data_IF_551249363435
#
_entry.id   IF_551249363435
#
_cell.length_a   1.000
_cell.length_b   1.000
_cell.length_c   1.000
_cell.angle_alpha   90.00
_cell.angle_beta   90.00
_cell.angle_gamma   90.00
#
_symmetry.space_group_name_H-M   'P 1'
#
loop_
_entity.id
_entity.type
_entity.pdbx_description
1 polymer ?
#
# COMPACT_ATOMS: atom_id res chain seq x y z
N UNK A 1 27.87 -6.79 15.78
CA UNK A 1 26.59 -6.51 16.68
C UNK A 1 25.54 -6.60 15.71
N UNK A 2 24.36 -7.58 15.89
CA UNK A 2 23.70 -7.76 14.87
C UNK A 2 22.60 -6.53 15.14
N UNK A 3 22.41 -5.27 14.17
CA UNK A 3 21.31 -4.27 14.57
C UNK A 3 20.48 -4.66 15.25
N UNK A 4 19.39 -4.52 16.23
CA UNK A 4 18.27 -5.01 17.11
C UNK A 4 16.96 -4.64 15.89
N UNK A 5 16.09 -5.27 15.59
CA UNK A 5 14.82 -5.31 14.44
C UNK A 5 14.19 -4.27 14.95
N UNK A 6 13.99 -3.37 13.82
CA UNK A 6 13.31 -2.29 13.72
C UNK A 6 11.56 -2.43 14.01
N UNK A 7 11.26 -1.16 15.15
CA UNK A 7 9.95 -1.17 15.67
C UNK A 7 8.55 -1.71 14.54
N UNK A 8 8.90 -0.67 13.57
CA UNK A 8 8.34 -0.50 11.79
C UNK A 8 8.08 -1.99 11.63
N UNK A 9 9.21 -2.64 11.08
CA UNK A 9 9.27 -3.79 10.35
C UNK A 9 8.36 -4.97 11.14
N UNK A 10 8.71 -5.08 12.98
CA UNK A 10 7.91 -5.94 13.39
C UNK A 10 6.81 -5.55 13.53
N UNK A 11 6.13 -4.17 13.52
CA UNK A 11 4.83 -4.17 13.63
C UNK A 11 4.30 -4.64 12.09
N UNK A 12 4.86 -4.22 10.91
CA UNK A 12 4.35 -4.60 9.36
C UNK A 12 4.49 -6.38 9.74
N UNK A 13 5.24 -7.20 10.34
CA UNK A 13 5.23 -8.36 10.51
C UNK A 13 4.41 -9.37 11.25
N UNK A 14 3.19 -8.70 11.90
CA UNK A 14 1.89 -9.13 12.12
C UNK A 14 1.74 -9.50 11.65
N UNK A 15 0.91 -11.14 11.26
CA UNK A 15 0.43 -11.83 10.35
C UNK A 15 -1.22 -12.60 11.10
N UNK A 16 -2.05 -11.52 11.41
CA UNK A 16 -3.29 -12.00 11.49
C UNK A 16 -4.06 -12.99 10.74
N UNK A 17 -3.53 -12.68 9.44
CA UNK A 17 -4.36 -13.39 8.67
C UNK A 17 -4.01 -14.88 8.15
N UNK A 18 -2.65 -15.35 9.00
CA UNK A 18 -1.95 -16.61 8.79
C UNK A 18 -1.62 -17.38 7.37
N UNK A 19 -1.01 -15.81 6.46
CA UNK A 19 -0.39 -15.55 5.32
C UNK A 19 0.80 -15.99 5.19
N UNK A 20 1.75 -16.58 6.48
CA UNK A 20 3.69 -16.84 6.28
C UNK A 20 4.26 -15.61 5.74
N UNK A 21 3.50 -14.17 6.17
CA UNK A 21 3.99 -12.75 5.90
C UNK A 21 5.92 -13.07 6.41
N UNK A 22 6.51 -13.42 7.38
CA UNK A 22 7.53 -13.76 8.18
C UNK A 22 8.73 -14.25 6.64
N UNK A 23 7.61 -15.44 5.79
CA UNK A 23 8.76 -16.05 5.01
C UNK A 23 8.84 -15.31 3.52
N UNK A 24 8.56 -13.92 3.18
CA UNK A 24 8.44 -13.65 1.96
C UNK A 24 8.63 -11.22 2.46
N UNK A 25 8.60 -11.20 3.57
CA UNK A 25 9.07 -9.99 4.10
C UNK A 25 10.25 -10.10 3.93
N UNK A 26 10.30 -8.35 3.57
CA UNK A 26 12.21 -7.90 3.59
C UNK A 26 12.30 -6.97 5.06
N UNK A 27 13.44 -7.34 6.18
CA UNK A 27 13.52 -6.37 6.85
C UNK A 27 13.93 -4.77 5.93
N UNK A 28 13.43 -4.07 6.51
CA UNK A 28 14.02 -2.30 6.15
C UNK A 28 13.17 -1.73 4.82
N UNK A 29 12.48 -2.74 4.41
CA UNK A 29 11.51 -2.72 3.02
C UNK A 29 10.60 -1.42 3.31
N UNK A 30 9.75 -1.20 4.08
CA UNK A 30 9.14 0.23 4.67
C UNK A 30 10.33 1.82 4.30
N UNK A 31 11.30 1.20 5.07
CA UNK A 31 12.55 2.61 5.32
C UNK A 31 13.29 2.94 3.83
N UNK A 32 13.55 1.53 2.50
CA UNK A 32 13.62 1.70 1.50
C UNK A 32 12.96 2.04 0.77
N UNK A 33 11.32 2.05 0.74
CA UNK A 33 10.55 2.35 0.17
C UNK A 33 10.06 4.00 0.50
N UNK A 34 10.28 4.77 1.72
CA UNK A 34 10.36 5.81 2.21
C UNK A 34 11.33 7.02 1.48
N UNK A 35 12.88 5.85 1.39
CA UNK A 35 14.14 7.15 0.83
C UNK A 35 13.80 7.14 -0.54
N UNK A 36 12.97 6.15 -1.02
CA UNK A 36 12.87 6.34 -3.13
C UNK A 36 11.55 7.58 -3.15
N UNK A 37 10.47 7.29 -2.43
CA UNK A 37 9.27 8.81 -2.59
C UNK A 37 9.98 9.77 -1.67
N UNK A 38 11.25 9.78 -1.05
CA UNK A 38 12.17 11.51 -0.17
C UNK A 38 12.11 11.92 -1.61
N UNK A 39 11.40 13.56 -1.63
CA UNK A 39 12.04 14.04 -2.96
C UNK A 39 10.63 13.60 -4.16
N UNK A 40 10.18 12.59 -4.13
CA UNK A 40 9.22 12.44 -5.44
C UNK A 40 8.85 14.04 -5.96
N UNK A 41 8.11 13.94 -7.01
CA UNK A 41 7.45 14.86 -7.72
C UNK A 41 6.22 14.70 -8.26
N UNK A 42 5.92 13.67 -8.78
CA UNK A 42 4.67 13.18 -9.40
C UNK A 42 4.65 11.97 -8.94
N UNK A 43 3.40 11.48 -8.62
CA UNK A 43 2.67 10.09 -7.57
C UNK A 43 1.94 9.59 -7.97
N UNK A 44 1.72 8.61 -8.98
CA UNK A 44 0.40 7.98 -9.11
C UNK A 44 0.90 6.90 -8.08
N UNK A 45 -0.68 6.61 -7.15
CA UNK A 45 -1.33 5.73 -6.12
C UNK A 45 -1.89 5.09 -7.21
N UNK A 46 -1.98 3.77 -7.30
CA UNK A 46 -2.56 2.45 -7.45
C UNK A 46 -3.48 1.52 -6.48
N UNK A 47 -4.67 1.67 -6.09
CA UNK A 47 -5.06 1.29 -5.08
C UNK A 47 -6.54 0.39 -5.60
N UNK A 48 -7.27 -0.51 -4.50
CA UNK A 48 -8.32 -0.89 -4.99
C UNK A 48 -8.57 -2.24 -5.30
N UNK A 49 -9.26 -3.58 -4.56
CA UNK A 49 -9.35 -4.90 -5.16
C UNK A 49 -10.81 -5.25 -4.93
N UNK A 50 -11.76 -4.97 -5.92
CA UNK A 50 -13.00 -6.10 -6.01
C UNK A 50 -12.58 -7.49 -5.86
N UNK A 51 -13.16 -8.23 -4.73
CA UNK A 51 -12.89 -9.65 -5.09
C UNK A 51 -14.33 -10.18 -5.54
N UNK A 52 -15.38 -9.77 -5.43
CA UNK A 52 -16.79 -10.37 -6.35
C UNK A 52 -17.23 -9.28 -6.74
N UNK A 53 -18.28 -9.35 -7.95
CA UNK A 53 -18.94 -7.86 -8.31
C UNK A 53 -19.82 -7.41 -7.61
N UNK A 54 -19.29 -6.12 -7.81
CA UNK A 54 -19.84 -4.88 -6.65
C UNK A 54 -19.65 -5.01 -4.95
N UNK A 55 -18.01 -5.92 -4.93
CA UNK A 55 -18.00 -6.28 -3.65
C UNK A 55 -16.37 -5.50 -3.67
N UNK A 56 -16.08 -4.45 -3.64
CA UNK A 56 -14.65 -3.54 -3.49
C UNK A 56 -14.40 -3.56 -2.21
N UNK A 57 -13.30 -4.34 -1.92
CA UNK A 57 -12.58 -3.93 -0.50
C UNK A 57 -12.35 -3.06 0.74
N UNK A 58 -12.26 -3.23 1.84
CA UNK A 58 -11.58 -2.01 3.06
C UNK A 58 -10.46 -2.22 3.10
N UNK A 59 -9.61 -2.86 2.48
CA UNK A 59 -7.63 -3.08 2.45
C UNK A 59 -7.44 -2.29 1.14
N UNK A 60 -6.51 -1.35 1.16
CA UNK A 60 -5.92 -0.67 0.18
C UNK A 60 -6.32 0.88 0.08
N UNK A 61 -7.43 1.50 0.13
CA UNK A 61 -8.03 2.47 -0.45
C UNK A 61 -8.06 3.57 1.28
N UNK A 62 -7.74 3.38 2.30
CA UNK A 62 -7.09 3.99 3.52
C UNK A 62 -5.71 3.98 3.55
N UNK A 63 -4.96 2.96 3.46
CA UNK A 63 -3.22 3.19 3.09
C UNK A 63 -2.80 4.06 1.92
N UNK A 64 -3.71 4.30 0.97
CA UNK A 64 -3.34 4.94 -0.30
C UNK A 64 -3.44 6.80 0.35
N UNK A 65 -4.83 6.55 0.85
CA UNK A 65 -5.40 7.86 1.32
C UNK A 65 -4.08 8.42 2.34
N UNK A 66 -3.77 7.56 2.74
CA UNK A 66 -2.81 8.51 4.56
C UNK A 66 -1.49 8.30 3.74
N UNK A 67 -0.98 7.51 2.72
CA UNK A 67 0.16 7.82 1.99
C UNK A 67 -0.06 9.26 1.40
N UNK A 68 -0.57 9.31 0.49
CA UNK A 68 -0.68 10.08 -0.53
C UNK A 68 -0.99 11.59 0.23
N UNK A 69 -1.66 11.55 1.16
CA UNK A 69 -1.40 12.86 2.34
C UNK A 69 -0.46 13.48 3.09
N UNK A 70 0.74 12.29 2.86
CA UNK A 70 1.59 12.29 3.49
C UNK A 70 2.70 12.92 2.71
N UNK A 71 2.69 12.46 0.96
CA UNK A 71 3.36 12.79 0.12
C UNK A 71 3.37 14.38 -0.47
N UNK A 72 2.20 14.28 -0.22
CA UNK A 72 1.23 16.14 -0.92
C UNK A 72 1.92 17.01 0.50
N UNK A 73 1.84 16.88 1.32
CA UNK A 73 2.45 17.60 3.06
C UNK A 73 4.51 17.73 2.78
N UNK A 74 4.48 16.47 2.11
CA UNK A 74 6.28 16.47 1.49
C UNK A 74 6.26 17.58 0.64
N UNK A 75 5.29 18.08 -0.62
CA UNK A 75 5.37 19.15 -1.93
C UNK A 75 5.64 18.18 -2.56
N UNK A 76 4.55 16.82 -2.94
CA UNK A 76 4.93 15.89 -4.13
C UNK A 76 3.12 16.13 -4.89
N UNK A 77 3.02 16.41 -5.77
CA UNK A 77 1.80 16.24 -6.68
C UNK A 77 1.52 14.46 -6.79
N UNK A 78 0.25 14.30 -6.20
CA UNK A 78 -0.39 13.25 -5.82
C UNK A 78 -1.42 12.85 -6.71
N UNK A 79 -1.26 11.67 -7.36
CA UNK A 79 -3.42 11.54 -8.32
C UNK A 79 -2.82 10.05 -7.71
N UNK A 80 -4.71 10.05 -7.93
CA UNK A 80 -5.02 7.95 -7.39
C UNK A 80 -5.33 7.83 -8.60
N UNK A 81 -4.83 6.21 -8.78
CA UNK A 81 -5.57 5.63 -10.08
C UNK A 81 -6.49 4.37 -9.97
N UNK A 82 -7.65 4.28 -10.29
CA UNK A 82 -8.43 3.10 -9.77
C UNK A 82 -9.41 2.32 -10.45
N UNK A 83 -10.30 1.52 -10.02
CA UNK A 83 -11.49 1.88 -11.54
C UNK A 83 -12.48 2.23 -10.93
N UNK A 84 -14.01 2.11 -11.68
CA UNK A 84 -15.01 2.75 -10.97
C UNK A 84 -15.89 1.79 -9.90
N UNK A 85 -15.68 1.13 -9.93
CA UNK A 85 -16.19 0.32 -8.32
C UNK A 85 -15.38 1.17 -7.02
N UNK A 86 -14.52 1.23 -6.95
CA UNK A 86 -13.47 2.02 -6.11
C UNK A 86 -13.04 3.16 -5.77
N UNK A 87 -13.57 3.79 -6.69
CA UNK A 87 -13.10 5.03 -7.07
C UNK A 87 -14.27 6.09 -5.20
N UNK A 88 -15.09 5.26 -5.21
CA UNK A 88 -16.20 6.24 -4.22
C UNK A 88 -15.73 5.68 -2.60
N UNK A 89 -14.68 4.78 -2.55
CA UNK A 89 -13.85 4.47 -1.47
C UNK A 89 -12.80 5.30 -1.13
N UNK A 90 -12.06 5.56 -2.31
CA UNK A 90 -10.72 6.35 -2.66
C UNK A 90 -11.53 7.83 -1.73
N UNK A 91 -12.17 8.13 -2.81
CA UNK A 91 -13.24 9.31 -2.55
C UNK A 91 -13.48 9.57 -0.74
N UNK A 92 -14.22 8.78 -0.24
CA UNK A 92 -14.55 9.19 0.64
C UNK A 92 -13.28 9.14 1.84
N UNK A 93 -12.05 8.34 1.30
CA UNK A 93 -10.79 7.66 2.48
C UNK A 93 -10.34 9.47 2.14
N UNK A 94 -10.35 9.81 1.52
CA UNK A 94 -9.80 11.59 0.85
C UNK A 94 -10.62 12.73 1.79
N UNK A 95 -11.62 12.53 1.84
CA UNK A 95 -12.92 13.10 2.18
C UNK A 95 -12.57 13.53 4.09
N UNK A 96 -12.50 11.78 4.78
CA UNK A 96 -11.98 12.07 6.05
C UNK A 96 -10.81 13.13 6.26
N UNK A 97 -9.57 12.63 5.65
CA UNK A 97 -8.31 13.64 5.63
C UNK A 97 -8.26 14.98 5.50
N UNK A 98 -9.44 15.05 4.69
CA UNK A 98 -9.85 16.67 4.00
C UNK A 98 -8.82 16.95 2.60
N UNK A 99 -8.46 15.83 2.19
CA UNK A 99 -7.83 15.70 1.02
C UNK A 99 -8.42 15.89 -0.09
N UNK A 100 -8.04 16.71 -1.07
CA UNK A 100 -8.92 16.71 -2.73
C UNK A 100 -8.68 15.60 -3.93
N UNK A 101 -9.87 15.40 -4.16
CA UNK A 101 -10.31 14.40 -4.58
C UNK A 101 -9.67 14.26 -6.33
N UNK A 102 -8.02 13.50 -6.50
CA UNK A 102 -7.56 13.79 -7.62
C UNK A 102 -7.63 12.26 -8.08
N UNK A 103 -9.07 11.83 -7.99
CA UNK A 103 -9.01 10.35 -8.65
C UNK A 103 -9.13 10.21 -10.19
N UNK A 104 -8.64 9.56 -10.87
CA UNK A 104 -8.59 8.77 -12.27
C UNK A 104 -9.03 7.37 -12.13
N UNK A 105 -10.41 7.51 -12.91
CA UNK A 105 -10.30 6.24 -13.38
C UNK A 105 -9.66 5.66 -14.83
N UNK A 106 -9.12 3.99 -14.39
CA UNK A 106 -7.93 3.74 -15.48
C UNK A 106 -8.65 3.90 -16.61
N UNK A 107 -8.30 3.99 -17.80
CA UNK A 107 -9.19 4.39 -18.77
C UNK A 107 -9.03 3.05 -19.79
N UNK A 108 -8.31 1.78 -19.44
CA UNK A 108 -8.32 0.66 -20.24
C UNK A 108 -8.00 0.03 -21.43
N UNK A 109 -7.80 -0.37 -21.94
CA UNK A 109 -7.67 -0.70 -23.49
C UNK A 109 -6.17 -0.92 -24.18
N UNK A 110 -5.95 -1.22 -25.10
CA UNK A 110 -4.43 -1.38 -25.50
C UNK A 110 -3.30 -0.31 -25.53
N UNK A 111 -4.07 0.83 -25.08
CA UNK A 111 -2.63 1.97 -24.67
C UNK A 111 -3.31 2.11 -23.56
N UNK A 112 -4.25 2.09 -22.55
CA UNK A 112 -4.99 2.65 -21.63
C UNK A 112 -3.35 3.33 -20.95
N UNK A 113 -2.25 2.67 -20.33
CA UNK A 113 -1.32 2.79 -19.54
C UNK A 113 -0.53 3.89 -20.10
N UNK A 114 0.01 3.83 -21.34
CA UNK A 114 0.57 4.57 -21.88
C UNK A 114 0.30 5.78 -22.39
N UNK A 115 -1.12 5.96 -22.46
CA UNK A 115 -1.97 7.48 -22.25
C UNK A 115 -1.84 8.10 -20.84
N UNK A 116 -2.10 7.25 -19.81
CA UNK A 116 -2.13 8.02 -18.39
C UNK A 116 -0.63 7.97 -18.11
N UNK A 117 0.25 7.44 -18.25
CA UNK A 117 1.71 7.37 -18.17
C UNK A 117 2.15 8.75 -18.91
N UNK A 118 1.96 9.17 -20.39
CA UNK A 118 2.19 10.53 -20.86
C UNK A 118 1.55 11.56 -20.58
N UNK A 119 0.17 11.43 -20.16
CA UNK A 119 -0.29 12.62 -19.55
C UNK A 119 -0.01 12.90 -18.48
N UNK A 120 0.12 12.28 -17.19
CA UNK A 120 0.85 12.20 -15.61
C UNK A 120 2.22 12.36 -15.15
N UNK A 121 3.02 12.31 -16.62
CA UNK A 121 4.19 12.37 -16.68
C UNK A 121 4.95 11.71 -14.75
N UNK A 122 4.62 10.80 -14.49
CA UNK A 122 4.92 9.73 -12.91
C UNK A 122 6.16 10.33 -12.69
N UNK A 123 6.68 10.29 -11.60
CA UNK A 123 8.35 10.57 -11.24
C UNK A 123 8.18 8.87 -10.33
N UNK A 124 7.29 8.40 -9.85
CA UNK A 124 6.57 7.50 -9.24
C UNK A 124 5.44 6.86 -9.19
N UNK A 125 5.32 5.54 -9.20
CA UNK A 125 4.15 4.86 -9.07
C UNK A 125 4.02 3.87 -7.64
N UNK A 126 2.86 4.17 -6.78
CA UNK A 126 2.45 3.50 -5.86
C UNK A 126 1.33 2.25 -6.04
N UNK A 127 1.94 1.12 -5.92
CA UNK A 127 0.50 -0.19 -5.57
C UNK A 127 0.01 -0.28 -4.27
N UNK A 128 -0.91 -0.17 -3.75
CA UNK A 128 -1.43 -0.68 -2.73
C UNK A 128 -3.14 -1.74 -2.35
N UNK A 129 -2.18 -2.73 -2.11
CA UNK A 129 -3.56 -3.64 -2.37
C UNK A 129 -4.34 -3.92 -3.75
N UNK A 130 -3.58 -4.04 -5.16
CA UNK A 130 -4.10 -3.65 -6.18
C UNK A 130 -3.65 -5.41 -7.09
N UNK A 131 -4.41 -6.10 -7.33
CA UNK A 131 -4.38 -7.38 -8.04
C UNK A 131 -3.66 -6.59 -9.33
N UNK A 132 -2.29 -7.74 -9.24
CA UNK A 132 -1.47 -8.09 -10.82
C UNK A 132 -1.40 -9.39 -10.88
N UNK A 133 -1.37 -9.33 -12.64
CA UNK A 133 -1.01 -10.88 -13.15
C UNK A 133 -0.41 -11.92 -12.84
N UNK A 134 -0.95 -12.74 -12.82
CA UNK A 134 -0.64 -14.35 -12.23
C UNK A 134 0.67 -14.40 -13.85
N UNK A 135 1.18 -15.88 -13.94
CA UNK A 135 2.09 -16.34 -15.13
C UNK A 135 0.91 -16.68 -15.97
N UNK A 136 -0.28 -16.80 -16.04
CA UNK A 136 -1.65 -17.19 -16.82
C UNK A 136 -2.24 -16.03 -17.67
N UNK A 137 -1.03 -14.16 -17.16
CA UNK A 137 -2.14 -13.40 -17.70
C UNK A 137 -3.14 -13.18 -17.00
N UNK A 138 -3.82 -13.91 -16.24
CA UNK A 138 -5.35 -14.05 -15.13
C UNK A 138 -4.86 -13.01 -13.81
N UNK A 139 -5.74 -12.60 -13.17
CA UNK A 139 -6.07 -12.48 -11.65
C UNK A 139 -6.77 -12.98 -10.95
N UNK A 140 -5.95 -13.67 -10.08
CA UNK A 140 -6.56 -14.93 -9.00
C UNK A 140 -6.86 -14.05 -7.74
N UNK A 141 -7.70 -14.37 -7.03
CA UNK A 141 -7.60 -13.67 -5.10
C UNK A 141 -6.63 -15.26 -4.71
N UNK A 142 -7.22 -14.80 -2.95
CA UNK A 142 -6.57 -15.82 -2.53
C UNK A 142 -7.33 -17.15 -2.29
N UNK A 143 -8.12 -17.36 -3.01
CA UNK A 143 -8.94 -18.40 -2.90
C UNK A 143 -8.46 -19.32 -4.15
N UNK A 144 -7.70 -18.14 -5.22
CA UNK A 144 -7.60 -18.72 -6.72
C UNK A 144 -8.61 -19.07 -7.78
N UNK A 145 -9.72 -18.28 -7.44
CA UNK A 145 -10.66 -17.91 -8.27
C UNK A 145 -10.49 -16.68 -8.97
N UNK A 146 -10.77 -16.35 -10.63
CA UNK A 146 -10.31 -15.45 -11.15
C UNK A 146 -11.14 -14.13 -10.22
N UNK A 147 -10.08 -13.02 -10.54
CA UNK A 147 -11.39 -11.57 -10.04
C UNK A 147 -11.24 -10.65 -11.63
N UNK A 148 -10.45 -11.02 -12.78
CA UNK A 148 -10.32 -10.40 -13.82
C UNK A 148 -11.53 -9.63 -14.35
N UNK A 149 -12.75 -10.00 -13.98
CA UNK A 149 -14.17 -9.83 -14.67
C UNK A 149 -14.04 -8.11 -14.09
N UNK A 150 -13.99 -7.86 -12.65
CA UNK A 150 -14.24 -7.33 -12.53
C UNK A 150 -12.80 -5.93 -11.76
N UNK A 151 -11.68 -6.74 -12.01
CA UNK A 151 -10.61 -5.76 -12.12
C UNK A 151 -9.65 -5.42 -13.32
N UNK A 152 -9.77 -3.65 -13.30
CA UNK A 152 -9.23 -3.73 -14.78
C UNK A 152 -8.02 -4.06 -14.54
N UNK A 153 -7.04 -4.44 -15.82
CA UNK A 153 -5.31 -4.69 -15.97
C UNK A 153 -4.91 -3.06 -15.63
N UNK A 154 -4.59 -2.50 -14.32
CA UNK A 154 -3.89 -1.48 -13.79
C UNK A 154 -2.31 -1.86 -13.30
N UNK A 155 -2.22 -2.85 -13.57
CA UNK A 155 -0.90 -3.63 -13.48
C UNK A 155 0.15 -3.11 -14.68
N UNK A 156 -0.68 -2.82 -15.42
CA UNK A 156 -0.05 -2.26 -17.10
C UNK A 156 0.84 -1.38 -16.78
N UNK A 157 0.57 0.07 -15.74
CA UNK A 157 1.32 1.01 -15.20
C UNK A 157 3.02 0.47 -15.04
N UNK A 158 3.00 -0.74 -14.12
CA UNK A 158 4.00 -1.37 -13.94
C UNK A 158 5.19 -1.78 -15.27
N UNK A 159 4.87 -2.23 -16.18
CA UNK A 159 5.42 -2.95 -17.16
C UNK A 159 6.60 -2.03 -17.89
N UNK A 160 6.71 -0.75 -17.52
CA UNK A 160 7.56 -0.14 -18.32
C UNK A 160 9.22 -0.26 -18.33
N UNK A 161 9.42 -0.75 -19.76
CA UNK A 161 11.18 -0.79 -19.52
C UNK A 161 11.84 0.06 -19.74
N UNK A 162 12.94 0.61 -19.30
CA UNK A 162 13.76 1.71 -19.92
C UNK A 162 14.17 2.78 -18.61
N UNK A 163 15.46 3.17 -18.84
CA UNK A 163 15.78 4.46 -18.22
C UNK A 163 15.27 5.52 -18.06
N UNK A 164 14.17 5.53 -18.21
CA UNK A 164 13.13 6.77 -17.97
C UNK A 164 11.56 6.40 -17.22
N UNK A 165 12.04 5.42 -17.16
CA UNK A 165 10.66 5.06 -16.61
C UNK A 165 10.41 5.40 -15.08
N UNK A 166 9.19 5.59 -14.21
CA UNK A 166 9.20 6.12 -12.88
C UNK A 166 9.92 4.94 -12.13
N UNK A 167 10.27 5.40 -10.58
CA UNK A 167 10.50 4.28 -9.80
C UNK A 167 9.32 3.62 -9.02
N UNK A 168 9.25 2.44 -8.94
CA UNK A 168 8.34 1.79 -8.95
C UNK A 168 8.12 1.01 -7.36
N UNK A 169 7.06 1.48 -6.73
CA UNK A 169 6.77 0.41 -5.49
C UNK A 169 5.34 -0.14 -5.33
N UNK A 170 5.59 -1.36 -4.68
CA UNK A 170 4.73 -2.69 -4.06
C UNK A 170 4.33 -2.51 -2.86
N UNK A 171 3.18 -2.42 -2.38
CA UNK A 171 2.32 -3.13 -0.92
C UNK A 171 1.16 -3.69 -1.09
N UNK A 172 1.82 -5.00 -0.67
CA UNK A 172 0.68 -5.81 -0.34
C UNK A 172 0.39 -7.18 0.73
N UNK A 173 -0.02 -8.06 1.46
CA UNK A 173 0.01 -9.06 1.67
C UNK A 173 -0.25 -10.56 1.54
N UNK A 174 -0.81 -10.89 0.48
CA UNK A 174 -1.04 -12.05 0.00
C UNK A 174 -0.18 -12.59 -1.26
N UNK A 175 0.18 -12.01 -2.36
CA UNK A 175 1.29 -12.45 -2.89
C UNK A 175 0.63 -12.61 -4.46
N UNK A 176 -1.18 -12.18 -4.45
CA UNK A 176 -1.26 -12.25 -6.07
C UNK A 176 -1.25 -10.49 -6.20
N UNK A 177 -1.02 -9.23 -5.56
CA UNK A 177 -1.02 -8.04 -5.83
C UNK A 177 0.50 -7.59 -6.01
N UNK A 178 -0.12 -6.63 -7.55
CA UNK A 178 1.69 -5.40 -8.09
C UNK A 178 2.44 -5.53 -7.31
N UNK A 179 3.61 -5.75 -7.17
CA UNK A 179 5.21 -5.82 -7.02
C UNK A 179 5.55 -6.95 -5.97
N UNK A 180 4.43 -8.37 -5.44
CA UNK A 180 4.64 -9.35 -5.25
C UNK A 180 5.40 -10.18 -6.07
N UNK A 181 5.94 -9.93 -7.36
CA UNK A 181 6.61 -10.29 -8.26
C UNK A 181 8.07 -10.58 -7.80
N UNK A 182 8.72 -9.81 -7.23
CA UNK A 182 9.93 -9.19 -6.93
C UNK A 182 9.86 -10.52 -5.50
N UNK A 183 8.98 -11.37 -4.84
CA UNK A 183 9.22 -12.56 -4.04
C UNK A 183 8.78 -13.52 -4.61
N UNK A 184 7.98 -13.80 -5.44
CA UNK A 184 7.20 -15.05 -6.21
C UNK A 184 7.91 -15.87 -6.15
N UNK A 185 9.49 -16.27 -5.57
CA UNK A 185 10.21 -17.09 -5.93
C UNK A 185 10.10 -18.03 -4.46
N UNK A 186 10.26 -17.43 -3.77
CA UNK A 186 9.54 -17.43 -2.13
C UNK A 186 8.14 -18.00 -1.89
N UNK A 187 7.54 -16.80 -2.39
CA UNK A 187 5.40 -17.27 -2.50
C UNK A 187 5.69 -18.77 -3.08
N UNK A 188 5.91 -18.85 -3.70
CA UNK A 188 6.20 -20.40 -4.66
C UNK A 188 6.44 -21.65 -4.12
N UNK A 189 7.14 -21.31 -2.95
CA UNK A 189 7.53 -22.42 -2.00
C UNK A 189 6.59 -22.74 -0.94
N UNK A 190 5.77 -22.07 -0.77
CA UNK A 190 4.82 -22.53 0.50
C UNK A 190 4.12 -23.57 0.32
N UNK A 191 3.22 -23.35 -1.08
CA UNK A 191 2.33 -24.17 -1.84
C UNK A 191 1.65 -24.04 -2.91
N UNK A 192 1.00 -25.03 -3.64
CA UNK A 192 0.62 -25.05 -4.90
C UNK A 192 -0.12 -23.83 -5.41
N UNK A 193 -1.03 -24.10 -4.28
CA UNK A 193 -2.29 -22.19 -4.28
C UNK A 193 -1.28 -20.86 -4.78
N UNK A 194 -0.61 -20.84 -3.27
CA UNK A 194 0.10 -19.44 -3.57
C UNK A 194 1.13 -19.72 -4.59
N UNK A 195 1.18 -20.82 -4.92
CA UNK A 195 2.27 -20.47 -6.50
C UNK A 195 1.40 -20.35 -7.90
N UNK A 196 0.42 -20.83 -7.85
CA UNK A 196 -0.83 -20.25 -8.75
C UNK A 196 -0.99 -19.20 -8.94
N UNK A 197 -1.29 -18.47 -7.67
CA UNK A 197 -1.59 -17.26 -7.53
C UNK A 197 -0.67 -16.08 -7.56
N UNK A 198 0.60 -16.45 -7.43
CA UNK A 198 1.07 -15.37 -7.14
C UNK A 198 1.45 -14.56 -8.39
N UNK A 199 1.15 -13.10 -8.28
CA UNK A 199 1.68 -12.53 -9.63
C UNK A 199 3.01 -12.48 -9.75
N UNK A 200 3.28 -12.00 -11.65
CA UNK A 200 4.46 -11.93 -12.10
C UNK A 200 4.93 -10.13 -12.22
N UNK A 201 4.30 -9.23 -11.40
CA UNK A 201 4.26 -8.11 -12.00
C UNK A 201 5.61 -7.59 -10.58
N UNK A 202 6.82 -7.08 -11.00
CA UNK A 202 7.34 -6.55 -10.24
C UNK A 202 7.67 -4.97 -9.79
N UNK A 203 8.07 -4.87 -8.23
CA UNK A 203 8.32 -3.24 -8.33
C UNK A 203 10.02 -3.20 -7.74
N UNK A 204 10.23 -1.97 -8.12
CA UNK A 204 12.22 -1.37 -7.49
C UNK A 204 11.78 -1.80 -5.79
N UNK A 205 11.01 -1.22 -4.95
CA UNK A 205 11.03 -1.62 -3.70
C UNK A 205 9.20 -2.03 -3.80
N UNK A 206 9.01 -3.32 -3.05
CA UNK A 206 8.17 -3.73 -2.03
C UNK A 206 8.22 -3.68 -0.65
N UNK A 207 7.01 -3.66 -0.32
CA UNK A 207 6.70 -3.47 1.54
C UNK A 207 5.69 -4.74 1.81
N UNK A 208 6.71 -5.34 2.03
CA UNK A 208 5.13 -6.56 2.61
C UNK A 208 4.62 -6.41 4.18
N UNK A 209 3.54 -6.31 4.62
CA UNK A 209 2.76 -6.03 5.99
C UNK A 209 1.54 -7.43 6.13
N UNK A 210 1.14 -7.25 7.42
CA UNK A 210 -0.08 -8.03 7.46
C UNK A 210 -1.47 -8.27 7.24
N UNK A 211 -1.44 -6.41 6.48
CA UNK A 211 -2.41 -6.05 5.89
C UNK A 211 -1.92 -4.46 5.04
N UNK A 212 -2.22 -4.41 3.88
CA UNK A 212 -1.64 -3.59 2.67
C UNK A 212 -1.66 -2.16 3.30
N UNK A 213 -3.18 -1.77 4.13
CA UNK A 213 -3.26 -0.52 4.77
C UNK A 213 -2.10 -0.44 5.81
N UNK A 214 -1.68 -1.10 6.47
CA UNK A 214 -0.51 -0.94 7.70
C UNK A 214 0.79 -0.77 6.45
N UNK A 215 1.08 -1.22 5.24
CA UNK A 215 2.10 -1.14 4.74
C UNK A 215 2.48 0.15 4.58
N UNK A 216 1.12 0.52 3.92
CA UNK A 216 1.11 2.51 3.63
C UNK A 216 1.39 2.97 5.12
N UNK A 217 0.91 2.91 6.10
CA UNK A 217 1.59 4.04 7.05
C UNK A 217 2.70 3.26 7.63
N UNK A 218 3.45 2.46 6.90
CA UNK A 218 4.89 2.33 7.75
C UNK A 218 5.59 2.63 6.68
N UNK A 219 5.18 2.88 5.73
CA UNK A 219 5.90 3.88 4.96
C UNK A 219 6.03 5.11 5.57
N UNK A 220 4.75 5.69 5.60
CA UNK A 220 4.59 6.97 6.55
C UNK A 220 5.02 7.26 7.79
N UNK A 221 5.51 6.20 8.47
CA UNK A 221 5.95 6.28 8.97
C UNK A 221 7.69 6.57 9.34
N UNK A 222 8.28 5.53 8.25
CA UNK A 222 9.36 5.86 8.09
C UNK A 222 9.75 7.37 7.21
N UNK A 223 8.80 7.72 6.19
CA UNK A 223 8.79 9.28 5.87
C UNK A 223 9.00 10.16 7.05
N UNK A 224 7.97 10.07 8.17
CA UNK A 224 8.23 10.94 9.16
C UNK A 224 9.35 10.74 9.90
N UNK A 225 9.84 9.79 10.16
CA UNK A 225 11.47 9.61 10.90
C UNK A 225 12.62 9.98 9.77
N UNK A 226 12.43 10.19 8.86
CA UNK A 226 13.57 10.95 7.15
C UNK A 226 13.24 12.12 7.65
N UNK A 227 12.22 12.42 7.34
CA UNK A 227 11.74 14.27 7.99
C UNK A 227 11.95 15.19 8.77
N UNK A 228 11.49 14.30 10.29
CA UNK A 228 11.29 14.92 11.34
C UNK A 228 10.10 15.37 11.40
N UNK A 229 9.07 14.95 10.44
CA UNK A 229 7.73 15.39 10.65
C UNK A 229 6.57 14.32 10.84
N UNK A 230 5.49 14.87 11.83
CA UNK A 230 4.41 13.71 11.99
C UNK A 230 3.41 13.82 11.07
N UNK A 231 3.67 12.63 9.90
CA UNK A 231 3.03 12.64 9.18
C UNK A 231 1.65 11.46 9.41
N UNK A 232 1.87 10.32 10.20
CA UNK A 232 0.85 9.46 10.26
C UNK A 232 -0.64 10.03 10.44
N UNK A 233 -1.85 9.71 10.71
CA UNK A 233 -2.77 9.46 11.38
C UNK A 233 -2.75 9.28 12.25
N UNK A 234 -4.14 9.41 13.27
CA UNK A 234 -4.28 8.98 14.63
C UNK A 234 -5.36 7.85 14.48
N UNK A 235 -5.70 6.96 15.88
CA UNK A 235 -6.24 6.02 15.33
C UNK A 235 -7.92 6.35 15.14
N UNK A 236 -8.53 7.61 16.06
CA UNK A 236 -9.49 7.98 15.69
C UNK A 236 -9.78 8.38 14.04
N UNK A 237 -9.05 8.89 13.64
CA UNK A 237 -8.90 9.16 11.68
C UNK A 237 -9.31 7.79 11.52
N UNK A 238 -8.09 6.48 11.81
CA UNK A 238 -8.26 4.69 10.96
C UNK A 238 -9.45 4.54 11.02
N UNK A 239 -10.16 4.71 12.49
CA UNK A 239 -11.70 4.35 12.38
C UNK A 239 -12.82 4.95 11.79
N UNK A 240 -12.84 6.14 11.64
CA UNK A 240 -13.53 7.23 10.77
C UNK A 240 -13.01 6.84 9.17
N UNK A 241 -11.98 6.43 8.72
CA UNK A 241 -11.32 6.06 7.03
C UNK A 241 -12.45 4.34 6.84
N UNK A 242 -12.26 3.33 7.83
CA UNK A 242 -12.49 2.28 7.42
C UNK A 242 -13.87 2.34 7.54
N UNK A 243 -14.82 3.02 8.58
CA UNK A 243 -16.10 3.42 8.49
C UNK A 243 -16.65 4.86 6.92
N UNK A 244 -16.09 5.37 7.09
CA UNK A 244 -16.50 5.67 5.73
C UNK A 244 -16.17 5.38 4.30
N UNK A 245 -15.07 3.97 3.87
CA UNK A 245 -15.00 3.14 2.78
C UNK A 245 -16.26 2.31 3.24
N UNK A 246 -16.21 1.55 4.30
CA UNK A 246 -17.73 1.15 4.04
C UNK A 246 -18.98 1.90 3.76
N UNK A 247 -19.25 2.46 4.07
CA UNK A 247 -20.50 3.28 4.09
C UNK A 247 -20.91 3.83 2.58
N UNK A 248 -19.19 3.96 1.94
CA UNK A 248 -19.15 4.43 0.16
C UNK A 248 -19.49 2.91 -0.07
N UNK A 249 -19.46 1.52 0.46
CA UNK A 249 -20.10 0.25 -0.66
C UNK A 249 -18.89 -0.61 -0.12
N UNK A 250 -17.61 -0.22 0.66
CA UNK A 250 -16.77 -1.42 0.76
C UNK A 250 -17.29 -2.96 1.65
N UNK A 251 -16.71 -3.71 1.34
CA UNK A 251 -16.84 -5.01 2.25
C UNK A 251 -15.27 -5.48 3.00
N UNK A 252 -15.70 -6.18 3.91
CA UNK A 252 -14.52 -6.88 4.11
C UNK A 252 -13.79 -7.94 2.94
N UNK A 253 -12.96 -7.61 3.04
CA UNK A 253 -12.07 -9.03 1.42
C UNK A 253 -12.27 -10.60 2.01
N UNK A 254 -12.52 -10.71 3.22
CA UNK A 254 -11.93 -11.90 3.66
C UNK A 254 -13.50 -12.57 3.95
N UNK A 255 -14.69 -11.89 4.93
CA UNK A 255 -15.91 -12.17 5.06
C UNK A 255 -16.97 -11.78 4.17
N UNK A 256 -17.02 -10.97 3.47
CA UNK A 256 -17.39 -10.15 2.24
C UNK A 256 -18.90 -9.82 2.97
N UNK A 257 -18.88 -9.10 4.18
CA UNK A 257 -20.24 -8.55 5.03
C UNK A 257 -19.55 -6.92 4.70
N UNK A 258 -20.46 -6.47 5.10
CA UNK A 258 -19.94 -4.84 4.79
C UNK A 258 -20.41 -4.24 6.03
N UNK A 259 -19.03 -4.40 7.16
CA UNK A 259 -18.80 -4.18 8.43
C UNK A 259 -17.79 -3.27 8.31
N UNK A 260 -17.46 -2.61 9.23
CA UNK A 260 -16.22 -1.73 9.92
C UNK A 260 -15.16 -2.75 10.31
N UNK A 261 -15.00 -3.35 9.23
CA UNK A 261 -13.54 -4.30 9.42
C UNK A 261 -12.46 -4.14 7.90
N UNK A 262 -11.33 -4.48 8.40
CA UNK A 262 -10.62 -5.31 7.19
C UNK A 262 -9.65 -5.99 7.34
N UNK A 263 -9.35 -6.68 6.94
CA UNK A 263 -9.27 -8.49 6.78
C UNK A 263 -9.66 -9.38 7.76
N UNK A 264 -10.99 -9.24 8.17
CA UNK A 264 -11.97 -10.04 9.35
C UNK A 264 -11.41 -9.14 10.85
N UNK A 265 -10.46 -8.27 10.35
CA UNK A 265 -10.17 -7.26 12.11
C UNK A 265 -10.78 -6.21 11.78
N UNK A 266 -11.39 -5.94 13.67
CA UNK A 266 -12.10 -4.86 13.86
C UNK A 266 -11.07 -3.75 13.73
N UNK A 267 -11.83 -2.51 14.02
CA UNK A 267 -11.66 -1.06 13.82
C UNK A 267 -10.64 -0.82 14.73
N UNK A 268 -11.18 -1.48 15.84
CA UNK A 268 -10.01 -1.29 17.12
C UNK A 268 -8.78 -1.38 16.89
N UNK A 269 -8.37 -2.78 16.27
CA UNK A 269 -7.44 -3.39 15.64
C UNK A 269 -6.40 -2.36 15.16
N UNK A 270 -6.76 -1.80 14.05
CA UNK A 270 -6.45 -1.32 13.00
C UNK A 270 -6.17 0.09 14.16
N UNK A 271 -6.35 0.61 14.75
CA UNK A 271 -6.43 1.88 15.34
C UNK A 271 -5.17 1.42 16.38
N UNK A 272 -5.30 -0.27 17.50
CA UNK A 272 -4.12 0.03 17.96
C UNK A 272 -2.86 -0.18 17.31
N UNK A 273 -2.45 -0.45 15.88
CA UNK A 273 -2.02 -0.89 15.25
C UNK A 273 -1.26 0.72 14.53
N UNK A 274 -1.56 1.64 14.55
CA UNK A 274 -1.70 3.10 14.29
C UNK A 274 -0.94 3.51 15.23
N UNK A 275 -1.24 3.20 16.10
CA UNK A 275 -0.82 3.68 17.88
C UNK A 275 0.63 3.26 17.91
N UNK A 276 0.51 1.93 17.64
CA UNK A 276 2.12 1.14 17.89
C UNK A 276 3.26 1.90 16.50
N UNK A 277 2.45 1.98 15.34
CA UNK A 277 3.30 2.95 14.48
C UNK A 277 3.62 4.14 14.89
N UNK A 278 2.96 4.99 15.73
CA UNK A 278 2.80 5.98 16.40
C UNK A 278 3.94 6.33 17.03
N UNK A 279 4.15 5.07 18.14
CA UNK A 279 4.74 5.06 18.84
C UNK A 279 6.44 4.79 18.37
N UNK A 280 6.50 3.66 17.39
CA UNK A 280 7.20 3.80 16.69
C UNK A 280 8.37 4.83 15.97
N UNK A 281 7.27 5.91 15.40
CA UNK A 281 7.93 7.09 14.42
C UNK A 281 8.74 8.08 15.64
N UNK A 282 8.58 7.86 16.80
CA UNK A 282 9.11 8.48 17.71
C UNK A 282 10.31 7.71 18.48
N UNK A 283 10.49 6.70 18.58
CA UNK A 283 11.36 6.07 18.66
C UNK A 283 13.07 6.17 18.13
N UNK A 284 12.74 6.31 16.89
CA UNK A 284 14.00 6.89 16.27
C UNK A 284 14.30 8.42 16.11
N UNK A 285 13.51 9.58 16.70
CA UNK A 285 14.00 10.75 16.59
C UNK A 285 14.89 11.13 17.86
N UNK A 286 14.29 10.21 18.97
CA UNK A 286 15.23 10.81 20.35
C UNK A 286 16.43 10.06 20.10
N UNK A 287 17.55 9.96 19.11
CA UNK A 287 18.40 9.74 19.16
C UNK A 287 19.62 10.70 18.35
N UNK A 288 18.63 11.97 18.08
CA UNK A 288 19.20 13.24 17.05
C UNK A 288 19.43 14.03 18.17
N UNK A 289 18.42 14.27 19.23
CA UNK A 289 18.30 15.66 20.09
C UNK A 289 20.24 15.41 21.10
N UNK A 290 20.75 14.30 21.44
CA UNK A 290 21.72 14.24 22.36
C UNK A 290 23.34 14.52 21.91
N UNK A 291 23.10 14.77 20.74
CA UNK A 291 24.41 14.65 20.07
C UNK A 291 24.74 16.41 19.77
N UNK A 292 24.15 17.19 20.11
CA UNK A 292 24.77 18.54 19.82
C UNK A 292 25.20 19.52 21.04
N UNK A 293 25.02 18.93 22.40
CA UNK A 293 25.79 19.91 22.68
C UNK A 293 27.13 19.23 23.98
N UNK A 294 28.17 19.68 23.57
CA UNK A 294 29.61 19.25 24.49
C UNK A 294 30.60 19.18 23.41
N UNK A 295 30.91 20.27 23.06
CA UNK A 295 32.34 20.55 22.55
C UNK A 295 32.47 21.96 22.12
N UNK A 296 32.65 22.97 22.57
CA UNK A 296 33.61 24.33 23.00
C UNK A 296 34.44 24.45 23.95
N UNK A 297 35.39 24.05 24.41
CA UNK A 297 36.25 24.95 24.73
C UNK A 297 36.82 25.75 24.61
#
# INVERSE_FOLDING_TARGET
MTRAPDLVDQILALDPGHRDIAAFSTPGAAGAAARALLGAKRVLIVTGFTVEPNMPETDGPPGAAVLGRALRRLGSRVTYVTDATNVPLVEAALKILDEPSDVVVYPGGADGARRLLASEKPTHLVAIERPGRNRAGDYLNMRGDSVAAWNPPIDELFWGRGTRRPVTIGIGDGGNEIGMGTVRAKIARLDALRARIATVVRVDHLVVAGVSNWGGYGVVTALGRLTGTDLLHTPEIERRLIAACVAAGACDGVTRRREPTVDSLGSDTHAAVVDLLRLASRSGIMGASTLRRGTRR
#
